data_IF_194928704688
#
_entry.id   IF_194928704688
#
_cell.length_a   1.000
_cell.length_b   1.000
_cell.length_c   1.000
_cell.angle_alpha   90.00
_cell.angle_beta   90.00
_cell.angle_gamma   90.00
#
_symmetry.space_group_name_H-M   'P 1'
#
loop_
_entity.id
_entity.type
_entity.pdbx_description
1 polymer ?
#
# COMPACT_ATOMS: atom_id res chain seq x y z
N UNK A 1 -11.57 3.20 11.66
CA UNK A 1 -10.46 3.13 10.24
C UNK A 1 -10.70 1.56 9.82
N UNK A 2 -10.91 2.06 8.44
CA UNK A 2 -10.85 0.49 7.70
C UNK A 2 -9.34 -0.25 7.12
N UNK A 3 -9.60 -1.49 6.95
CA UNK A 3 -8.36 -2.00 5.98
C UNK A 3 -7.55 -1.09 4.70
N UNK A 4 -8.75 -0.81 4.14
CA UNK A 4 -8.28 -0.24 2.93
C UNK A 4 -7.46 1.36 3.06
N UNK A 5 -8.27 2.06 4.10
CA UNK A 5 -7.52 3.50 4.47
C UNK A 5 -6.64 3.44 4.86
N UNK A 6 -5.92 2.97 6.31
CA UNK A 6 -4.51 1.85 6.88
C UNK A 6 -3.84 1.97 5.65
N UNK A 7 -4.08 0.79 4.72
CA UNK A 7 -3.49 0.46 3.51
C UNK A 7 -3.31 1.94 2.71
N UNK A 8 -3.95 2.82 2.22
CA UNK A 8 -3.39 3.89 2.13
C UNK A 8 -2.99 5.30 2.68
N UNK A 9 -2.98 5.03 3.77
CA UNK A 9 -1.76 5.73 4.93
C UNK A 9 -0.39 5.23 4.88
N UNK A 10 -0.69 4.11 5.09
CA UNK A 10 0.75 2.93 4.71
C UNK A 10 1.76 3.45 3.56
N UNK A 11 0.73 3.48 2.37
CA UNK A 11 1.38 3.47 1.24
C UNK A 11 1.57 4.75 0.88
N UNK A 12 1.03 5.74 0.89
CA UNK A 12 1.13 7.35 1.37
C UNK A 12 2.05 7.87 2.08
N UNK A 13 2.70 7.46 2.93
CA UNK A 13 3.83 7.12 3.88
C UNK A 13 4.97 7.01 3.31
N UNK A 14 5.25 5.69 3.11
CA UNK A 14 6.22 5.07 2.22
C UNK A 14 6.76 5.37 1.00
N UNK A 15 5.59 6.23 0.18
CA UNK A 15 6.14 6.78 -0.99
C UNK A 15 6.89 5.62 -2.34
N UNK A 16 6.47 4.10 -1.93
CA UNK A 16 7.30 3.11 -2.86
C UNK A 16 6.14 2.06 -2.46
N UNK A 17 6.37 0.89 -3.79
CA UNK A 17 5.66 0.50 -3.89
C UNK A 17 5.72 -1.08 -2.78
N UNK A 18 4.78 -0.88 -2.41
CA UNK A 18 4.82 -1.89 -0.75
C UNK A 18 4.04 -2.96 -1.41
N UNK A 19 4.34 -4.39 -0.34
CA UNK A 19 3.65 -5.82 -0.55
C UNK A 19 2.36 -5.75 0.68
N UNK A 20 1.12 -6.48 0.78
CA UNK A 20 0.52 -6.40 1.08
C UNK A 20 0.73 -6.53 2.42
N UNK A 21 2.07 -7.80 2.83
CA UNK A 21 2.69 -8.07 3.96
C UNK A 21 3.09 -6.94 4.50
N UNK A 22 4.21 -6.18 3.80
CA UNK A 22 4.87 -5.06 4.49
C UNK A 22 3.49 -3.97 4.83
N UNK A 23 2.65 -3.46 3.99
CA UNK A 23 1.77 -2.90 4.57
C UNK A 23 0.67 -3.21 5.80
N UNK A 24 0.43 -4.56 6.00
CA UNK A 24 -0.22 -5.35 7.39
C UNK A 24 0.67 -4.96 8.41
N UNK A 25 1.70 -5.56 8.24
CA UNK A 25 2.95 -5.22 9.46
C UNK A 25 3.17 -3.60 10.24
N UNK A 26 2.87 -2.75 8.79
CA UNK A 26 3.24 -1.55 9.68
C UNK A 26 1.76 -1.03 10.16
N UNK A 27 0.97 -1.39 9.48
CA UNK A 27 -0.47 -0.65 9.98
C UNK A 27 -0.81 -1.70 11.28
N UNK A 28 -0.47 -2.88 11.71
CA UNK A 28 -0.26 -3.18 13.20
C UNK A 28 0.66 -2.53 14.26
N UNK A 29 1.59 -2.22 13.36
CA UNK A 29 3.17 -1.71 14.18
C UNK A 29 2.57 -0.14 14.65
N UNK A 30 1.73 0.93 13.87
CA UNK A 30 1.51 1.79 14.11
C UNK A 30 -0.04 1.52 15.09
N UNK A 31 -0.77 0.12 15.57
CA UNK A 31 -1.96 0.37 15.55
C UNK A 31 -3.20 1.10 14.80
N UNK A 32 -2.91 1.30 13.50
CA UNK A 32 -4.33 2.02 12.95
C UNK A 32 -5.34 1.17 12.39
N UNK A 33 -5.10 -0.21 12.27
CA UNK A 33 -6.04 -1.70 12.19
C UNK A 33 -5.88 -2.42 13.68
N UNK A 34 -7.24 -2.85 14.30
CA UNK A 34 -7.11 -3.72 14.84
C UNK A 34 -7.74 -4.97 14.68
N UNK A 35 -7.09 -6.48 14.43
CA UNK A 35 -7.74 -7.40 14.49
C UNK A 35 -7.95 -8.33 15.03
N UNK A 36 -9.31 -8.73 14.87
CA UNK A 36 -9.31 -9.90 16.38
C UNK A 36 -9.22 -11.29 16.02
N UNK A 37 -8.93 -11.33 14.53
CA UNK A 37 -8.96 -13.07 13.40
C UNK A 37 -7.65 -13.27 13.66
N UNK A 38 -7.22 -14.33 13.05
CA UNK A 38 -6.17 -15.48 12.82
C UNK A 38 -5.00 -14.73 11.51
N UNK A 39 -5.12 -13.74 10.54
CA UNK A 39 -4.80 -13.71 9.32
C UNK A 39 -5.32 -12.34 8.72
N UNK A 40 -4.73 -11.20 9.68
CA UNK A 40 -4.80 -9.86 9.04
C UNK A 40 -4.49 -9.58 7.63
N UNK A 41 -3.21 -10.22 7.16
CA UNK A 41 -2.82 -10.33 5.47
C UNK A 41 -3.80 -10.21 4.81
N UNK A 42 -4.86 -11.52 5.18
CA UNK A 42 -5.84 -12.15 4.21
C UNK A 42 -6.45 -11.30 3.86
N UNK A 43 -7.32 -10.48 4.98
CA UNK A 43 -8.21 -9.50 5.01
C UNK A 43 -7.67 -7.84 4.29
N UNK A 44 -6.64 -7.86 4.76
CA UNK A 44 -5.92 -6.78 4.03
C UNK A 44 -5.48 -6.96 2.22
N UNK A 45 -5.33 -8.06 2.11
CA UNK A 45 -5.56 -8.19 0.55
C UNK A 45 -6.70 -8.09 -0.02
N UNK A 46 -7.71 -8.83 0.44
CA UNK A 46 -9.19 -8.58 -0.07
C UNK A 46 -9.38 -7.52 0.02
N UNK A 47 -8.90 -6.76 0.96
CA UNK A 47 -9.75 -5.24 0.97
C UNK A 47 -8.53 -4.10 0.19
N UNK A 48 -7.68 -4.48 -0.55
CA UNK A 48 -6.46 -3.93 -1.92
C UNK A 48 -7.32 -4.52 -3.06
N UNK A 49 -7.57 -5.77 -2.66
CA UNK A 49 -7.94 -6.46 -4.26
C UNK A 49 -9.73 -5.88 -4.38
N UNK A 50 -10.44 -5.76 -3.43
CA UNK A 50 -12.04 -4.97 -3.49
C UNK A 50 -12.27 -3.52 -3.67
N UNK A 51 -10.80 -2.93 -3.63
CA UNK A 51 -10.97 -1.38 -3.81
C UNK A 51 -11.59 -0.90 -5.03
N UNK A 52 -12.46 -0.17 -4.69
CA UNK A 52 -12.72 1.18 -6.32
C UNK A 52 -11.31 1.32 -6.81
N UNK A 53 -11.35 1.38 -8.24
CA UNK A 53 -10.59 2.01 -8.63
C UNK A 53 -10.03 3.63 -8.50
N UNK A 54 -11.41 4.41 -7.99
CA UNK A 54 -11.34 5.86 -7.36
C UNK A 54 -10.09 5.74 -6.25
N UNK A 55 -9.84 4.69 -5.10
CA UNK A 55 -8.72 4.87 -4.45
C UNK A 55 -7.50 4.74 -5.18
N UNK A 56 -7.64 5.08 -6.26
CA UNK A 56 -5.78 5.76 -6.70
C UNK A 56 -4.81 4.68 -6.27
N UNK A 57 -5.28 3.46 -6.25
CA UNK A 57 -4.46 2.25 -5.90
C UNK A 57 -4.12 1.82 -7.08
N UNK A 58 -2.79 1.45 -7.59
CA UNK A 58 -2.01 1.06 -8.51
C UNK A 58 -0.91 0.02 -8.40
N UNK A 59 -1.36 -1.62 -8.88
CA UNK A 59 -0.72 -2.70 -8.89
C UNK A 59 0.94 -2.19 -9.26
N UNK A 60 2.16 -2.16 -9.21
CA UNK A 60 3.23 -2.12 -10.02
C UNK A 60 4.03 -3.75 -9.79
N UNK A 61 2.70 -4.91 -10.10
CA UNK A 61 3.60 -6.42 -10.18
C UNK A 61 3.63 -6.43 -12.27
N UNK A 62 4.82 -6.57 -12.30
CA UNK A 62 5.52 -7.13 -13.33
C UNK A 62 4.99 -8.54 -13.81
N UNK A 63 4.15 -8.96 -14.31
CA UNK A 63 4.19 -10.84 -15.08
C UNK A 63 5.95 -11.04 -15.13
N UNK A 64 6.62 -11.75 -14.81
CA UNK A 64 7.49 -12.77 -15.01
C UNK A 64 7.29 -13.86 -15.63
N UNK A 65 8.19 -15.01 -15.95
CA UNK A 65 7.38 -16.18 -16.66
C UNK A 65 6.28 -17.00 -15.52
N UNK A 66 6.82 -16.26 -14.29
CA UNK A 66 6.15 -17.60 -13.02
C UNK A 66 5.10 -16.46 -12.46
N UNK A 67 3.63 -17.36 -11.77
CA UNK A 67 2.52 -16.64 -11.23
C UNK A 67 3.79 -15.90 -10.20
N UNK A 68 2.97 -14.59 -10.19
CA UNK A 68 2.90 -14.13 -8.59
C UNK A 68 3.32 -14.76 -7.59
N UNK A 69 4.08 -15.05 -6.44
CA UNK A 69 4.06 -16.14 -5.44
C UNK A 69 2.74 -15.27 -4.33
N UNK A 70 2.23 -15.29 -3.52
CA UNK A 70 1.97 -14.96 -2.49
C UNK A 70 2.76 -14.14 -1.59
N UNK A 71 1.83 -12.70 -1.76
CA UNK A 71 2.70 -11.40 -0.72
C UNK A 71 3.62 -11.08 -1.94
N UNK A 72 3.47 -11.48 -3.32
CA UNK A 72 4.86 -10.65 -4.34
C UNK A 72 4.26 -9.85 -5.10
N UNK A 73 2.28 -9.48 -4.81
CA UNK A 73 1.89 -8.05 -5.40
C UNK A 73 2.27 -6.83 -4.98
N UNK A 74 2.87 -6.04 -5.82
CA UNK A 74 3.86 -4.41 -4.92
C UNK A 74 2.77 -3.56 -5.59
N UNK A 75 1.28 -3.12 -4.78
CA UNK A 75 0.67 -1.99 -4.12
C UNK A 75 1.58 -1.08 -4.16
N UNK A 76 1.17 0.29 -4.52
CA UNK A 76 1.60 1.98 -5.53
C UNK A 76 0.58 2.41 -5.07
N UNK A 77 0.36 3.78 -3.99
CA UNK A 77 -0.99 4.77 -4.57
C UNK A 77 -0.53 5.74 -5.22
N UNK A 78 -1.38 5.57 -6.37
CA UNK A 78 -1.56 6.54 -7.63
C UNK A 78 -2.13 7.82 -7.57
N UNK A 79 -2.65 8.16 -6.78
CA UNK A 79 -3.70 9.19 -6.66
C UNK A 79 -2.42 10.38 -6.86
N UNK A 80 -2.29 11.52 -7.61
CA UNK A 80 -1.44 12.47 -7.79
C UNK A 80 -0.87 12.85 -6.68
N UNK A 81 0.66 12.90 -6.48
CA UNK A 81 1.62 13.45 -5.60
C UNK A 81 0.77 14.91 -5.92
N UNK A 82 -0.34 16.01 -6.26
CA UNK A 82 -0.02 17.01 -6.27
C UNK A 82 0.74 17.89 -4.80
N UNK A 83 1.96 18.33 -5.22
CA UNK A 83 2.55 19.16 -4.59
C UNK A 83 3.06 18.54 -2.84
N UNK A 84 4.43 18.09 -3.04
CA UNK A 84 5.47 18.14 -2.60
C UNK A 84 7.03 17.66 -3.14
N UNK A 85 7.51 18.16 -4.27
CA UNK A 85 9.02 18.82 -4.34
C UNK A 85 9.12 19.69 -4.68
N UNK A 86 8.52 20.68 -3.96
CA UNK A 86 9.49 21.95 -3.91
C UNK A 86 10.47 21.82 -2.94
N UNK A 87 11.81 21.50 -3.57
CA UNK A 87 13.23 21.95 -2.81
C UNK A 87 14.09 21.71 -4.01
N UNK A 88 14.70 22.56 -5.05
CA UNK A 88 15.19 23.67 -4.27
C UNK A 88 16.40 23.67 -3.12
N UNK A 89 16.68 23.16 -3.52
CA UNK A 89 18.62 23.23 -2.58
C UNK A 89 19.37 23.62 -3.65
N UNK A 90 19.35 24.20 -4.75
CA UNK A 90 21.09 25.44 -4.08
C UNK A 90 22.00 24.59 -4.50
N UNK A 91 22.35 24.73 -5.76
CA UNK A 91 23.29 26.14 -6.61
C UNK A 91 24.27 26.55 -5.33
N UNK A 92 25.80 25.91 -5.21
CA UNK A 92 27.01 26.63 -5.38
C UNK A 92 27.84 25.56 -6.20
#
# INVERSE_FOLDING_TARGET
MTFLEAAIVILREADRPLTNHEITERALARGLIQTAGKTPEATMSAALYGASPDAGLRRDFRPGRRRAARGSVRWTYAAEPSRTTAAAHGRT
#
